data_IF_545630587394
#
_entry.id   IF_545630587394
#
_cell.length_a   1.000
_cell.length_b   1.000
_cell.length_c   1.000
_cell.angle_alpha   90.00
_cell.angle_beta   90.00
_cell.angle_gamma   90.00
#
_symmetry.space_group_name_H-M   'P 1'
#
loop_
_entity.id
_entity.type
_entity.pdbx_description
1 polymer ?
#
# COMPACT_ATOMS: atom_id res chain seq x y z
N UNK A 1 9.03 -3.75 -22.74
CA UNK A 1 9.75 -4.20 -21.40
C UNK A 1 11.56 -3.75 -21.07
N UNK A 2 12.00 -3.41 -21.80
CA UNK A 2 13.09 -3.39 -21.92
C UNK A 2 13.24 -1.55 -21.23
N UNK A 3 12.52 -0.97 -20.74
CA UNK A 3 12.72 0.55 -20.01
C UNK A 3 12.65 0.12 -18.27
N UNK A 4 12.27 -0.89 -17.63
CA UNK A 4 11.74 -1.15 -16.31
C UNK A 4 13.18 -1.28 -15.56
N UNK A 5 13.26 -0.80 -14.02
CA UNK A 5 14.20 -0.56 -13.19
C UNK A 5 13.66 -1.72 -12.03
N UNK A 6 14.53 -2.90 -12.18
CA UNK A 6 13.92 -3.84 -11.10
C UNK A 6 15.14 -3.64 -9.57
N UNK A 7 14.76 -3.96 -8.82
CA UNK A 7 15.22 -4.03 -7.39
C UNK A 7 15.66 -5.34 -7.03
N UNK A 8 16.64 -6.14 -6.72
CA UNK A 8 17.44 -7.27 -6.90
C UNK A 8 18.51 -7.35 -5.14
N UNK A 9 17.86 -7.77 -4.37
CA UNK A 9 18.96 -8.39 -3.11
C UNK A 9 19.92 -8.61 -3.47
N UNK A 10 21.31 -7.57 -3.02
CA UNK A 10 22.72 -8.26 -3.39
C UNK A 10 23.18 -9.61 -2.98
N UNK A 11 23.68 -9.99 -3.61
CA UNK A 11 24.71 -11.62 -3.22
C UNK A 11 25.86 -12.05 -3.32
N UNK A 12 26.60 -12.55 -2.66
CA UNK A 12 27.92 -12.63 -2.45
C UNK A 12 28.60 -13.21 -3.85
N UNK A 13 27.71 -13.84 -4.63
CA UNK A 13 28.30 -13.98 -6.01
C UNK A 13 27.97 -12.65 -7.28
N UNK A 14 27.63 -11.73 -6.56
CA UNK A 14 27.60 -9.78 -6.95
C UNK A 14 29.33 -9.53 -6.82
N UNK A 15 29.75 -9.70 -6.06
CA UNK A 15 30.92 -8.64 -5.74
C UNK A 15 32.04 -8.58 -6.73
N UNK A 16 32.41 -9.55 -7.51
CA UNK A 16 33.78 -9.01 -8.47
C UNK A 16 32.57 -7.47 -9.81
N UNK A 17 31.30 -8.00 -9.80
CA UNK A 17 30.83 -6.97 -10.90
C UNK A 17 30.47 -5.87 -10.33
N UNK A 18 30.42 -5.42 -8.58
CA UNK A 18 30.25 -4.57 -8.07
C UNK A 18 31.35 -3.93 -7.47
N UNK A 19 33.04 -4.81 -7.67
CA UNK A 19 33.94 -3.98 -8.15
C UNK A 19 34.02 -3.67 -9.25
N UNK A 20 34.17 -4.28 -10.45
CA UNK A 20 34.44 -3.78 -11.94
C UNK A 20 33.93 -2.83 -12.38
N UNK A 21 32.22 -2.34 -11.44
CA UNK A 21 31.45 -1.11 -11.81
C UNK A 21 31.62 0.23 -10.83
N UNK A 22 32.95 -0.23 -9.88
CA UNK A 22 33.13 0.69 -8.95
C UNK A 22 31.67 1.22 -7.84
N UNK A 23 30.88 0.43 -7.64
CA UNK A 23 30.08 0.06 -6.49
C UNK A 23 30.63 -0.14 -5.56
N UNK A 24 31.40 -0.77 -4.90
CA UNK A 24 32.04 -1.35 -3.26
C UNK A 24 33.72 -1.31 -4.11
N UNK A 25 34.73 -1.11 -3.25
CA UNK A 25 35.75 -0.54 -3.02
C UNK A 25 36.54 -1.55 -1.94
N UNK A 26 37.62 -2.11 -2.45
CA UNK A 26 38.30 -2.96 -1.61
C UNK A 26 38.86 -4.37 -2.11
N UNK A 27 39.58 -5.33 -1.73
CA UNK A 27 39.23 -6.70 -1.98
C UNK A 27 38.22 -7.43 -2.19
N UNK A 28 37.99 -8.65 -3.39
CA UNK A 28 36.31 -9.09 -3.44
C UNK A 28 35.91 -9.48 -1.77
N UNK A 29 37.40 -10.52 -0.70
CA UNK A 29 36.40 -10.63 0.82
C UNK A 29 36.43 -9.63 1.14
N UNK A 30 36.70 -8.54 0.80
CA UNK A 30 36.10 -7.58 1.71
C UNK A 30 34.70 -7.05 1.42
N UNK A 31 34.30 -7.34 -0.05
CA UNK A 31 33.23 -6.81 -0.61
C UNK A 31 31.90 -8.35 0.30
N UNK A 32 33.05 -9.27 -0.01
CA UNK A 32 31.77 -10.68 0.67
C UNK A 32 31.12 -10.24 1.84
N UNK A 33 32.48 -9.90 2.75
CA UNK A 33 32.04 -9.36 4.22
C UNK A 33 31.01 -8.53 4.17
N UNK A 34 31.34 -7.26 3.57
CA UNK A 34 30.20 -5.94 4.16
C UNK A 34 28.47 -6.61 3.47
N UNK A 35 28.70 -7.23 2.47
CA UNK A 35 27.46 -7.95 1.95
C UNK A 35 26.81 -9.12 2.71
N UNK A 36 27.88 -9.77 3.53
CA UNK A 36 27.16 -10.77 4.48
C UNK A 36 26.66 -9.78 5.49
N UNK A 37 27.33 -8.74 6.02
CA UNK A 37 26.58 -7.96 7.65
C UNK A 37 25.48 -7.00 6.67
N UNK A 38 24.91 -7.34 5.73
CA UNK A 38 23.39 -6.52 5.23
C UNK A 38 22.73 -8.06 5.32
N UNK A 39 23.45 -9.14 5.04
CA UNK A 39 22.55 -10.19 5.16
C UNK A 39 22.27 -10.96 6.91
N UNK A 40 22.35 -10.05 7.22
CA UNK A 40 22.56 -10.65 8.66
C UNK A 40 21.27 -9.71 9.50
N UNK A 41 20.76 -8.51 9.12
CA UNK A 41 19.54 -7.84 9.33
C UNK A 41 20.15 -6.88 10.57
N UNK A 42 21.21 -6.55 10.72
CA UNK A 42 21.81 -5.87 12.00
C UNK A 42 21.66 -4.05 11.42
N UNK A 43 21.87 -4.02 10.21
CA UNK A 43 22.44 -2.99 9.54
C UNK A 43 21.46 -2.24 8.32
N UNK A 44 20.85 -3.44 7.83
CA UNK A 44 19.67 -2.95 7.02
C UNK A 44 19.37 -3.96 5.62
N UNK A 45 19.65 -3.53 4.82
CA UNK A 45 19.75 -4.13 2.99
C UNK A 45 20.03 -3.45 2.45
N UNK A 46 20.77 -4.25 1.56
CA UNK A 46 21.57 -3.74 0.09
C UNK A 46 20.75 -4.27 -1.13
N UNK A 47 20.63 -3.20 -1.94
CA UNK A 47 19.78 -3.99 -3.06
C UNK A 47 20.50 -3.42 -4.45
N UNK A 48 20.37 -3.63 -6.07
CA UNK A 48 20.84 -3.84 -6.65
C UNK A 48 19.64 -3.25 -7.96
N UNK A 49 19.86 -2.31 -8.37
CA UNK A 49 19.28 -1.44 -9.29
C UNK A 49 19.60 -1.84 -10.88
N UNK A 50 19.16 -2.46 -11.00
CA UNK A 50 19.00 -3.37 -12.84
C UNK A 50 18.39 -2.91 -13.99
N UNK A 51 18.20 -2.50 -14.79
CA UNK A 51 17.79 -2.07 -15.81
C UNK A 51 18.84 -2.87 -17.43
N UNK A 52 17.41 -3.67 -18.44
CA UNK A 52 17.94 -4.46 -18.90
C UNK A 52 19.07 -5.39 -18.71
N UNK A 53 19.15 -5.75 -17.95
CA UNK A 53 20.22 -7.01 -17.44
C UNK A 53 21.20 -6.21 -16.87
N UNK A 54 21.53 -5.14 -16.55
CA UNK A 54 22.74 -3.98 -16.41
C UNK A 54 22.37 -3.33 -15.08
N UNK A 55 23.32 -3.01 -14.26
CA UNK A 55 23.46 -2.84 -12.57
C UNK A 55 23.76 -1.58 -13.23
N UNK A 56 22.97 -0.55 -12.19
CA UNK A 56 23.18 0.84 -12.58
C UNK A 56 23.79 1.55 -10.77
N UNK A 57 23.02 0.90 -9.96
CA UNK A 57 23.52 1.33 -8.53
C UNK A 57 23.21 0.11 -7.84
N UNK A 58 24.22 0.26 -6.54
CA UNK A 58 23.76 -0.24 -5.55
C UNK A 58 23.05 0.89 -4.67
N UNK A 59 21.84 0.52 -3.97
CA UNK A 59 21.30 0.70 -3.08
C UNK A 59 21.49 0.29 -1.31
N UNK A 60 21.56 0.98 -0.67
CA UNK A 60 21.50 0.73 0.78
C UNK A 60 20.31 1.52 1.40
N UNK A 61 19.42 0.26 2.55
CA UNK A 61 18.42 0.87 3.19
C UNK A 61 19.16 0.57 4.97
N UNK A 62 19.25 1.16 5.73
CA UNK A 62 19.33 1.23 6.93
C UNK A 62 18.10 1.68 7.80
N UNK A 63 17.45 0.81 8.57
CA UNK A 63 16.45 0.99 9.13
C UNK A 63 16.78 0.91 10.64
N UNK A 64 16.80 2.44 11.29
CA UNK A 64 17.66 2.53 12.43
C UNK A 64 16.68 2.54 13.35
N UNK A 65 15.42 1.82 13.34
CA UNK A 65 14.16 1.70 14.40
C UNK A 65 13.01 1.25 13.60
N UNK A 66 12.63 0.19 13.58
CA UNK A 66 11.56 -0.89 12.89
C UNK A 66 10.41 -0.40 13.34
N UNK A 67 10.38 0.51 15.14
CA UNK A 67 9.10 1.00 15.46
C UNK A 67 8.43 2.06 14.91
N UNK A 68 9.65 2.88 14.15
CA UNK A 68 9.62 5.02 14.02
C UNK A 68 9.45 4.60 12.45
N UNK A 69 8.92 3.45 11.51
CA UNK A 69 9.20 3.16 9.98
C UNK A 69 9.62 4.01 9.32
N UNK A 70 10.95 4.05 9.26
CA UNK A 70 11.91 5.07 8.96
C UNK A 70 12.78 4.20 8.34
N UNK A 71 13.46 5.03 7.06
CA UNK A 71 14.37 4.18 6.83
C UNK A 71 15.20 5.37 5.89
N UNK A 72 16.68 4.82 6.16
CA UNK A 72 17.84 6.23 5.37
C UNK A 72 18.25 5.43 4.46
N UNK A 73 18.48 5.80 3.26
CA UNK A 73 18.57 5.71 1.75
C UNK A 73 19.92 6.02 1.55
N UNK A 74 21.13 5.40 0.97
CA UNK A 74 22.39 5.29 0.64
C UNK A 74 22.26 4.79 -1.09
N UNK A 75 22.30 5.94 -1.58
CA UNK A 75 22.83 5.53 -3.43
C UNK A 75 24.28 5.68 -4.01
N UNK A 76 24.20 4.63 -4.54
CA UNK A 76 25.90 4.22 -5.28
C UNK A 76 25.52 4.02 -6.58
N UNK A 77 25.83 4.74 -7.43
CA UNK A 77 25.31 5.17 -8.86
C UNK A 77 27.06 4.66 -9.59
N UNK A 78 26.84 3.77 -10.58
CA UNK A 78 27.99 3.77 -11.77
C UNK A 78 27.96 4.97 -12.45
N UNK A 79 29.11 5.49 -12.96
CA UNK A 79 29.86 6.13 -14.13
C UNK A 79 28.75 5.99 -15.11
N UNK A 80 28.08 5.05 -15.79
CA UNK A 80 27.27 5.42 -17.12
C UNK A 80 25.73 5.01 -16.71
N UNK A 81 25.70 6.03 -15.27
CA UNK A 81 23.70 5.74 -14.87
C UNK A 81 23.97 7.43 -15.36
N UNK A 82 22.61 7.65 -16.74
CA UNK A 82 22.69 9.01 -16.49
C UNK A 82 21.30 9.55 -15.93
N UNK A 83 20.91 10.83 -16.05
CA UNK A 83 20.03 11.65 -14.81
C UNK A 83 19.10 10.81 -15.32
N UNK A 84 18.32 10.59 -16.00
CA UNK A 84 16.70 9.85 -16.36
C UNK A 84 16.92 8.43 -15.74
N UNK A 85 18.37 7.41 -15.72
CA UNK A 85 18.46 6.61 -15.28
C UNK A 85 18.26 6.61 -13.40
N UNK A 86 18.82 7.55 -13.21
CA UNK A 86 19.27 7.80 -11.45
C UNK A 86 17.97 7.76 -11.44
N UNK A 87 16.80 9.00 -11.91
CA UNK A 87 15.85 9.24 -11.43
C UNK A 87 14.55 8.28 -11.27
N UNK A 88 15.16 7.50 -12.33
CA UNK A 88 13.99 6.03 -12.12
C UNK A 88 14.35 5.07 -11.25
N UNK A 89 15.54 5.56 -11.06
CA UNK A 89 15.90 4.12 -9.57
C UNK A 89 15.92 4.86 -8.48
N UNK A 90 15.52 6.61 -7.99
CA UNK A 90 15.13 6.97 -7.08
C UNK A 90 13.67 6.67 -7.07
N UNK A 91 13.17 6.88 -7.84
CA UNK A 91 11.40 6.81 -8.15
C UNK A 91 11.39 5.24 -7.72
N UNK A 92 11.98 4.32 -8.67
CA UNK A 92 11.52 2.77 -8.04
C UNK A 92 12.12 2.33 -6.67
N UNK A 93 12.87 2.98 -5.80
CA UNK A 93 13.38 2.72 -4.41
C UNK A 93 12.29 3.46 -3.39
N UNK A 94 11.93 4.94 -4.15
CA UNK A 94 10.67 5.40 -3.25
C UNK A 94 9.63 4.69 -3.29
N UNK A 95 9.05 3.87 -4.52
CA UNK A 95 7.67 2.74 -4.48
C UNK A 95 8.00 1.87 -3.56
N UNK A 96 9.40 0.73 -3.38
CA UNK A 96 9.13 0.20 -2.72
C UNK A 96 9.34 0.39 -1.40
N UNK A 97 10.15 1.67 -1.09
CA UNK A 97 10.17 1.76 0.55
C UNK A 97 8.82 2.27 0.82
N UNK A 98 7.71 2.54 0.23
CA UNK A 98 6.63 3.45 0.44
C UNK A 98 5.29 2.36 0.23
N UNK A 99 5.35 1.74 -0.61
CA UNK A 99 4.09 0.71 -1.37
C UNK A 99 4.97 -0.41 -0.78
N UNK A 100 5.71 -1.20 -0.66
CA UNK A 100 6.18 -2.24 -0.40
C UNK A 100 6.42 -2.50 0.95
N UNK A 101 7.14 -1.74 1.29
CA UNK A 101 7.92 -1.76 3.26
C UNK A 101 6.97 -1.04 4.25
N UNK A 102 5.97 -0.15 3.68
CA UNK A 102 5.13 0.63 4.43
C UNK A 102 5.99 1.77 4.97
N UNK A 103 7.29 1.96 4.71
CA UNK A 103 7.97 3.33 5.39
C UNK A 103 7.14 4.69 5.80
N UNK A 104 7.16 5.19 6.91
CA UNK A 104 6.58 6.48 7.14
C UNK A 104 7.27 7.53 6.48
N UNK A 105 9.02 7.75 6.70
CA UNK A 105 9.87 8.42 6.33
C UNK A 105 10.95 7.94 5.93
N UNK A 106 11.52 8.44 4.31
CA UNK A 106 12.50 8.38 3.53
C UNK A 106 13.69 9.56 4.06
N UNK A 107 14.85 9.03 4.14
CA UNK A 107 15.72 10.44 4.16
C UNK A 107 17.05 9.56 3.45
N UNK A 108 17.68 10.51 2.73
CA UNK A 108 18.42 10.40 2.35
C UNK A 108 19.89 11.94 3.05
N UNK A 109 21.20 11.66 2.74
CA UNK A 109 22.35 12.52 2.94
C UNK A 109 22.92 12.53 1.70
N UNK A 110 23.22 13.69 1.34
CA UNK A 110 23.46 14.40 0.08
C UNK A 110 24.91 15.01 0.04
N UNK A 111 25.88 14.98 -0.20
CA UNK A 111 27.22 15.72 -0.47
C UNK A 111 26.74 17.08 -0.79
N UNK A 112 27.41 18.16 0.07
CA UNK A 112 27.67 19.63 -0.28
C UNK A 112 28.12 19.46 -1.73
N UNK A 113 27.53 19.58 -3.13
CA UNK A 113 28.65 19.72 -4.31
C UNK A 113 27.65 18.64 -5.11
N UNK A 114 26.69 17.78 -4.94
CA UNK A 114 27.05 16.48 -5.53
C UNK A 114 25.08 16.79 -6.44
N UNK A 115 25.47 17.97 -7.01
CA UNK A 115 24.07 19.09 -7.96
C UNK A 115 23.60 17.99 -8.73
N UNK A 116 23.88 17.01 -9.26
CA UNK A 116 23.29 15.65 -9.78
C UNK A 116 22.50 14.98 -9.33
N UNK A 117 22.25 14.29 -7.52
CA UNK A 117 22.05 13.60 -6.84
C UNK A 117 20.78 15.22 -6.42
N UNK A 118 21.10 16.17 -5.65
CA UNK A 118 20.18 16.96 -5.38
C UNK A 118 19.53 17.28 -5.95
N UNK A 119 19.20 17.73 -7.62
CA UNK A 119 18.57 17.90 -8.46
C UNK A 119 17.24 16.62 -8.53
N UNK A 120 17.91 15.83 -8.70
CA UNK A 120 16.93 14.22 -8.73
C UNK A 120 16.23 14.25 -7.69
N UNK A 121 16.93 14.56 -5.99
CA UNK A 121 16.13 14.19 -4.85
C UNK A 121 15.02 14.86 -4.95
N UNK A 122 15.47 16.46 -5.68
CA UNK A 122 14.02 17.82 -5.61
C UNK A 122 13.23 17.51 -6.20
N UNK A 123 13.63 16.79 -7.58
CA UNK A 123 12.84 16.40 -8.72
C UNK A 123 12.28 15.26 -8.77
N UNK A 124 12.53 14.68 -7.60
CA UNK A 124 11.33 13.21 -7.20
C UNK A 124 10.76 13.97 -5.92
N UNK A 125 10.43 15.03 -5.51
CA UNK A 125 9.60 15.95 -4.34
C UNK A 125 10.43 15.46 -2.83
N UNK A 126 11.49 15.31 -2.66
CA UNK A 126 12.43 15.28 -1.38
C UNK A 126 12.54 16.72 -1.07
N UNK A 127 11.86 16.96 0.22
CA UNK A 127 12.37 18.41 0.57
C UNK A 127 13.78 18.39 1.95
N UNK A 128 14.83 18.97 1.69
CA UNK A 128 15.50 19.44 2.36
C UNK A 128 15.56 19.82 3.80
N UNK A 129 15.75 19.17 5.02
CA UNK A 129 15.25 19.37 6.20
C UNK A 129 16.22 19.96 7.16
N UNK A 130 17.55 19.92 6.81
CA UNK A 130 18.50 19.87 7.58
C UNK A 130 19.82 20.16 6.85
N UNK A 131 21.00 20.80 7.05
CA UNK A 131 22.24 21.06 6.75
C UNK A 131 22.94 20.26 7.90
N UNK A 132 23.63 19.15 7.71
CA UNK A 132 24.59 18.53 8.63
C UNK A 132 25.74 19.10 8.23
N UNK A 133 26.55 19.70 9.34
CA UNK A 133 28.12 20.50 9.02
C UNK A 133 29.09 19.32 10.13
N UNK A 134 29.90 19.28 9.02
CA UNK A 134 30.94 18.24 8.86
C UNK A 134 30.24 16.72 8.71
N UNK A 135 30.02 16.35 7.85
CA UNK A 135 29.27 14.84 8.05
C UNK A 135 30.12 14.23 6.79
N UNK A 136 30.48 14.42 5.75
CA UNK A 136 31.15 14.00 4.68
C UNK A 136 32.72 14.16 4.58
N UNK A 137 33.74 13.29 4.41
CA UNK A 137 34.76 13.44 4.47
C UNK A 137 35.20 13.45 2.94
N UNK A 138 35.41 14.73 2.67
CA UNK A 138 35.86 15.25 1.29
C UNK A 138 37.50 15.27 1.12
N UNK A 139 37.80 15.60 -0.23
CA UNK A 139 38.86 15.87 -0.56
C UNK A 139 40.05 16.62 0.33
N UNK A 140 39.54 17.69 0.70
CA UNK A 140 40.36 19.10 1.64
C UNK A 140 39.52 19.04 2.78
N UNK A 141 39.17 18.13 3.20
CA UNK A 141 38.44 17.87 4.41
C UNK A 141 37.06 17.09 5.26
N UNK A 142 36.60 17.47 6.16
CA UNK A 142 35.09 17.26 6.42
C UNK A 142 34.36 18.36 5.54
N UNK A 143 33.19 18.31 4.57
CA UNK A 143 32.24 18.87 4.61
C UNK A 143 30.92 18.83 4.88
N UNK A 144 29.83 19.87 4.73
CA UNK A 144 28.93 19.83 4.61
C UNK A 144 27.90 19.00 3.97
N UNK A 145 26.80 18.13 4.52
CA UNK A 145 25.85 17.43 3.61
C UNK A 145 24.48 17.92 3.68
N UNK A 146 23.33 17.91 2.82
CA UNK A 146 22.12 18.08 2.72
C UNK A 146 21.26 16.94 3.69
N UNK A 147 20.52 16.87 4.69
CA UNK A 147 19.87 16.09 4.63
C UNK A 147 18.28 16.20 3.77
N UNK A 148 18.21 15.38 3.13
CA UNK A 148 16.66 15.27 2.24
C UNK A 148 15.78 14.19 2.97
N UNK A 149 14.35 14.87 2.80
CA UNK A 149 13.58 13.85 3.40
C UNK A 149 12.29 13.77 2.46
N UNK A 150 11.93 12.62 2.33
CA UNK A 150 9.87 12.82 1.91
C UNK A 150 9.75 11.79 2.80
N UNK A 151 8.32 12.00 3.29
CA UNK A 151 7.22 11.24 3.95
C UNK A 151 5.92 10.63 2.85
N UNK A 152 5.65 9.73 3.43
CA UNK A 152 4.78 8.45 2.52
C UNK A 152 4.08 9.32 2.13
N UNK A 153 3.49 10.20 2.37
CA UNK A 153 1.97 10.96 1.88
C UNK A 153 2.30 12.24 0.99
N UNK A 154 3.71 12.72 0.95
CA UNK A 154 4.41 13.02 -0.18
C UNK A 154 4.69 12.72 -1.48
N UNK A 155 4.99 11.24 -0.98
CA UNK A 155 5.07 10.63 -2.63
C UNK A 155 3.52 10.54 -3.61
N UNK A 156 4.33 10.44 -4.97
CA UNK A 156 3.18 10.75 -5.41
C UNK A 156 1.87 9.54 -6.32
N UNK A 157 2.90 8.27 -5.45
CA UNK A 157 2.12 7.23 -6.49
C UNK A 157 1.70 6.52 -4.63
N UNK A 158 0.19 7.02 -4.41
CA UNK A 158 -0.19 6.67 -3.18
C UNK A 158 -0.27 5.27 -3.27
N UNK A 159 -0.60 4.74 -1.87
CA UNK A 159 -1.17 3.35 -1.28
C UNK A 159 -2.42 3.17 -0.73
N UNK A 160 -2.94 4.67 -1.11
CA UNK A 160 -4.26 5.16 -0.45
C UNK A 160 -5.03 5.42 -1.37
N UNK A 161 -6.59 4.99 -1.84
CA UNK A 161 -7.03 5.72 -2.43
C UNK A 161 -8.50 5.82 -1.73
N UNK A 162 -9.61 6.64 -2.09
CA UNK A 162 -10.69 7.35 -1.57
C UNK A 162 -11.90 7.20 -2.67
N UNK A 163 -12.79 6.22 -2.45
CA UNK A 163 -14.04 5.82 -3.12
C UNK A 163 -15.56 6.48 -2.59
N UNK A 164 -16.00 7.48 -3.04
CA UNK A 164 -17.43 7.90 -2.64
C UNK A 164 -18.58 6.79 -2.53
N UNK A 165 -19.20 6.34 -1.73
CA UNK A 165 -20.50 5.96 -2.48
C UNK A 165 -21.50 6.76 -1.69
N UNK A 166 -22.61 6.72 -1.72
CA UNK A 166 -23.70 7.13 -1.33
C UNK A 166 -24.06 7.53 0.06
N UNK A 167 -23.61 6.39 1.35
CA UNK A 167 -23.52 6.59 2.46
C UNK A 167 -22.17 7.42 3.35
N UNK A 168 -21.38 7.66 2.08
CA UNK A 168 -19.70 7.80 2.99
C UNK A 168 -18.81 7.18 1.51
N UNK A 169 -17.22 6.97 2.17
CA UNK A 169 -16.46 6.64 1.50
C UNK A 169 -15.45 5.78 1.87
N UNK A 170 -15.53 4.67 0.95
CA UNK A 170 -14.67 3.38 1.24
C UNK A 170 -12.76 4.12 0.99
N UNK A 171 -12.04 3.87 2.27
CA UNK A 171 -10.88 4.09 1.77
C UNK A 171 -10.07 2.38 1.89
N UNK A 172 -9.28 2.47 0.49
CA UNK A 172 -9.05 1.53 0.40
C UNK A 172 -7.13 1.31 0.17
N UNK A 173 -6.59 0.58 1.11
CA UNK A 173 -5.04 0.76 0.82
C UNK A 173 -4.82 -0.67 0.32
N UNK A 174 -3.38 -0.99 -0.09
CA UNK A 174 -2.71 -2.47 -0.44
C UNK A 174 -1.41 -2.16 -0.65
N UNK A 175 -0.79 -2.98 -1.47
CA UNK A 175 0.55 -2.92 -1.89
C UNK A 175 0.76 -2.65 -3.46
N UNK A 176 2.00 -3.48 -4.18
CA UNK A 176 1.67 -2.69 -5.65
C UNK A 176 1.09 -3.86 -6.18
N UNK A 177 0.43 -4.93 -5.90
CA UNK A 177 -0.05 -6.61 -6.63
C UNK A 177 -1.46 -6.44 -5.63
N UNK A 178 -1.91 -5.92 -4.65
CA UNK A 178 -3.04 -6.96 -3.78
C UNK A 178 -3.48 -5.68 -3.18
N UNK A 179 -4.53 -5.60 -2.68
CA UNK A 179 -5.65 -5.12 -1.57
C UNK A 179 -5.44 -5.91 -0.39
N UNK A 180 -5.09 -4.78 0.78
CA UNK A 180 -5.07 -5.68 2.36
C UNK A 180 -6.00 -4.93 2.84
N UNK A 181 -6.73 -3.76 2.63
CA UNK A 181 -7.62 -2.49 3.31
C UNK A 181 -8.67 -2.25 2.14
N UNK A 182 -10.30 -2.50 2.75
CA UNK A 182 -11.17 -1.62 2.32
C UNK A 182 -11.94 -1.21 4.14
N UNK A 183 -11.79 0.15 4.27
CA UNK A 183 -12.72 0.67 5.69
C UNK A 183 -13.43 1.40 5.07
N UNK A 184 -14.86 1.38 5.69
CA UNK A 184 -16.25 1.92 4.83
C UNK A 184 -16.07 3.23 6.32
N UNK A 185 -16.45 4.57 5.76
CA UNK A 185 -16.49 5.66 6.67
C UNK A 185 -17.80 6.70 6.23
N UNK A 186 -18.71 7.32 7.14
CA UNK A 186 -19.70 8.12 7.08
C UNK A 186 -19.32 9.53 6.72
N UNK A 187 -19.63 9.92 5.87
CA UNK A 187 -19.55 11.33 5.29
C UNK A 187 -19.56 12.34 7.17
N UNK A 188 -18.81 13.35 7.15
CA UNK A 188 -18.26 13.29 8.39
C UNK A 188 -17.56 13.22 9.66
N UNK A 189 -17.67 11.53 9.41
CA UNK A 189 -16.87 11.09 9.89
C UNK A 189 -15.44 11.58 10.23
N UNK A 190 -14.27 11.37 11.12
CA UNK A 190 -12.61 11.32 11.32
C UNK A 190 -11.94 10.03 11.20
N UNK A 191 -11.18 10.56 10.01
CA UNK A 191 -10.17 9.18 9.91
C UNK A 191 -9.07 8.72 11.38
N UNK A 192 -9.16 7.75 12.02
CA UNK A 192 -8.50 7.83 13.29
C UNK A 192 -7.03 7.03 13.04
N UNK A 193 -6.84 6.90 11.90
CA UNK A 193 -5.39 6.23 11.66
C UNK A 193 -4.80 7.73 10.77
N UNK A 194 -3.64 8.23 11.58
CA UNK A 194 -2.53 9.31 11.29
C UNK A 194 -2.15 9.49 9.78
N UNK A 195 -1.93 8.42 9.62
CA UNK A 195 -1.44 8.40 7.75
C UNK A 195 -2.33 8.83 7.12
N UNK A 196 -3.57 7.79 7.13
CA UNK A 196 -4.83 7.96 5.94
C UNK A 196 -5.31 9.54 6.26
N UNK A 197 -5.54 9.79 7.40
CA UNK A 197 -6.24 11.12 7.99
C UNK A 197 -5.11 12.34 7.19
N UNK A 198 -3.61 12.08 7.17
CA UNK A 198 -2.71 13.34 6.09
C UNK A 198 -2.76 13.11 5.16
N UNK A 199 -2.93 12.50 4.61
CA UNK A 199 -3.24 11.57 3.13
C UNK A 199 -4.65 12.84 2.68
N UNK A 200 -5.91 12.13 3.54
CA UNK A 200 -7.47 12.85 3.00
C UNK A 200 -7.02 14.65 3.55
N UNK A 201 -6.03 14.66 4.10
CA UNK A 201 -6.13 15.96 4.62
C UNK A 201 -5.02 17.03 3.48
N UNK A 202 -3.94 16.73 3.04
CA UNK A 202 -3.06 17.04 1.61
C UNK A 202 -4.32 16.77 0.16
N UNK A 203 -5.22 16.07 0.25
CA UNK A 203 -5.92 15.90 -1.14
C UNK A 203 -7.32 16.62 -0.65
N UNK A 204 -7.39 17.62 0.23
CA UNK A 204 -8.04 18.32 0.76
C UNK A 204 -9.80 17.63 0.80
N UNK A 205 -9.53 16.04 1.13
CA UNK A 205 -10.93 15.76 1.18
C UNK A 205 -11.37 15.74 2.74
N UNK A 206 -11.17 16.34 3.49
CA UNK A 206 -11.79 16.51 4.95
C UNK A 206 -12.46 18.35 5.33
N UNK A 207 -12.86 18.12 6.02
CA UNK A 207 -13.80 19.73 6.54
C UNK A 207 -13.51 20.12 7.54
N UNK A 208 -13.64 21.30 7.82
CA UNK A 208 -13.31 22.08 8.97
C UNK A 208 -12.72 21.85 10.21
N UNK A 209 -14.15 20.86 10.62
CA UNK A 209 -13.89 19.96 12.05
C UNK A 209 -12.91 18.60 11.67
N UNK A 210 -12.00 18.03 10.56
CA UNK A 210 -11.24 17.38 10.38
C UNK A 210 -12.18 15.61 10.31
N UNK A 211 -13.56 15.89 9.49
CA UNK A 211 -14.81 15.03 8.81
C UNK A 211 -14.21 15.07 7.43
N UNK A 212 -14.65 13.87 7.18
CA UNK A 212 -14.49 13.87 5.29
C UNK A 212 -15.95 14.23 4.49
N UNK A 213 -15.41 14.93 3.81
CA UNK A 213 -16.25 15.82 3.38
C UNK A 213 -17.40 14.60 2.26
N UNK A 214 -18.64 15.49 1.69
CA UNK A 214 -19.88 15.30 0.73
C UNK A 214 -19.32 14.97 -0.15
N UNK A 215 -19.59 14.13 -1.28
CA UNK A 215 -18.58 14.31 -2.01
C UNK A 215 -19.93 14.73 -3.41
N UNK A 216 -20.27 15.87 -2.96
CA UNK A 216 -21.45 16.89 -4.13
C UNK A 216 -20.62 17.45 -4.93
N UNK A 217 -19.47 18.03 -5.20
CA UNK A 217 -18.64 18.67 -6.01
C UNK A 217 -17.87 17.33 -6.30
N UNK A 218 -17.66 16.00 -6.54
CA UNK A 218 -16.73 14.84 -6.92
C UNK A 218 -15.57 14.94 -6.83
N UNK A 219 -15.29 15.61 -5.46
CA UNK A 219 -13.97 15.68 -4.98
C UNK A 219 -13.01 14.40 -4.68
N UNK A 220 -13.79 13.00 -4.36
CA UNK A 220 -13.44 12.11 -4.65
C UNK A 220 -12.95 11.59 -6.31
N UNK A 221 -13.93 11.65 -6.88
CA UNK A 221 -13.63 11.05 -8.43
C UNK A 221 -12.32 11.47 -9.15
N UNK A 222 -11.62 10.59 -9.62
CA UNK A 222 -10.48 10.38 -10.22
C UNK A 222 -10.56 10.06 -11.76
N UNK A 223 -9.83 10.96 -12.22
CA UNK A 223 -10.00 10.65 -13.32
C UNK A 223 -8.71 10.04 -13.98
N UNK A 224 -8.34 9.45 -15.13
CA UNK A 224 -7.71 8.76 -15.78
C UNK A 224 -6.21 8.70 -15.68
N UNK A 225 -5.76 10.43 -15.58
CA UNK A 225 -4.61 10.94 -15.49
C UNK A 225 -4.23 10.89 -14.03
N UNK A 226 -4.89 11.01 -13.29
CA UNK A 226 -4.67 10.76 -11.56
C UNK A 226 -4.51 9.27 -11.56
N UNK A 227 -5.83 8.19 -11.99
CA UNK A 227 -5.66 6.71 -11.72
C UNK A 227 -4.12 6.12 -12.02
N UNK A 228 -3.44 6.81 -13.08
CA UNK A 228 -1.80 6.58 -13.17
C UNK A 228 -0.58 6.48 -12.43
N UNK A 229 -1.03 7.58 -11.08
CA UNK A 229 -0.30 7.73 -9.77
C UNK A 229 -0.57 6.65 -9.29
N UNK A 230 -1.60 5.85 -8.98
CA UNK A 230 -1.78 4.77 -7.78
C UNK A 230 -1.15 3.77 -8.64
N UNK A 231 -0.96 2.99 -7.72
CA UNK A 231 -0.79 1.35 -8.16
C UNK A 231 -1.42 0.59 -8.78
N UNK A 232 -0.90 -0.55 -9.67
CA UNK A 232 -2.52 -0.94 -10.54
C UNK A 232 -2.97 -1.34 -10.07
N UNK A 233 -3.22 -1.97 -9.03
CA UNK A 233 -4.14 -3.11 -8.00
C UNK A 233 -4.91 -2.16 -7.59
N UNK A 234 -4.44 -0.97 -6.85
CA UNK A 234 -5.37 0.10 -5.95
C UNK A 234 -6.28 0.92 -7.39
N UNK A 235 -5.31 0.97 -7.99
CA UNK A 235 -6.29 1.84 -9.96
C UNK A 235 -7.69 0.96 -9.88
N UNK A 236 -7.18 -0.41 -10.15
CA UNK A 236 -8.15 -1.14 -10.61
C UNK A 236 -9.41 -1.61 -9.44
N UNK A 237 -8.83 -1.54 -8.41
CA UNK A 237 -9.79 -1.06 -7.05
C UNK A 237 -10.81 -0.25 -6.75
N UNK A 238 -10.23 1.04 -6.76
CA UNK A 238 -11.02 1.79 -7.32
C UNK A 238 -11.89 1.92 -8.13
N UNK A 239 -11.55 1.45 -9.80
CA UNK A 239 -12.66 1.57 -10.67
C UNK A 239 -14.12 0.32 -10.35
N UNK A 240 -13.38 -0.81 -9.75
CA UNK A 240 -14.32 -1.96 -9.74
C UNK A 240 -15.24 -1.43 -8.59
N UNK A 241 -14.77 -0.73 -7.69
CA UNK A 241 -15.50 -0.35 -6.25
C UNK A 241 -16.27 0.75 -6.47
N UNK A 242 -16.23 1.58 -7.29
CA UNK A 242 -17.30 2.39 -8.22
C UNK A 242 -18.30 2.36 -9.10
N UNK A 243 -17.69 1.13 -10.00
CA UNK A 243 -18.81 0.31 -10.89
C UNK A 243 -19.65 -0.41 -10.02
N UNK A 244 -19.06 -1.07 -8.98
CA UNK A 244 -20.05 -1.75 -7.91
C UNK A 244 -20.68 -0.35 -7.03
N UNK A 245 -20.43 0.28 -6.75
CA UNK A 245 -21.59 1.04 -6.12
C UNK A 245 -22.54 2.34 -6.91
N UNK A 246 -22.11 2.23 -8.12
CA UNK A 246 -22.57 2.79 -9.08
C UNK A 246 -23.66 1.91 -9.88
N UNK A 247 -23.76 0.22 -9.63
CA UNK A 247 -24.76 -0.27 -9.83
C UNK A 247 -24.52 -1.27 -11.19
N UNK A 248 -23.28 -0.80 -11.41
CA UNK A 248 -22.68 -1.82 -12.37
C UNK A 248 -21.77 -3.03 -12.69
N UNK A 249 -21.90 -3.86 -11.22
CA UNK A 249 -20.92 -4.46 -11.11
C UNK A 249 -21.07 -5.23 -9.98
N UNK A 250 -20.94 -6.58 -10.12
CA UNK A 250 -21.82 -7.59 -9.44
C UNK A 250 -20.82 -8.70 -8.44
N UNK A 251 -19.53 -8.31 -9.02
CA UNK A 251 -18.04 -9.01 -8.07
C UNK A 251 -17.17 -8.29 -8.13
N UNK A 252 -16.20 -8.97 -7.80
CA UNK A 252 -14.31 -8.00 -7.92
C UNK A 252 -13.33 -9.35 -8.41
N UNK A 253 -12.79 -8.75 -9.35
CA UNK A 253 -11.48 -9.27 -10.03
C UNK A 253 -10.10 -8.41 -9.43
N UNK A 254 -10.31 -8.70 -7.78
CA UNK A 254 -8.57 -7.61 -7.29
C UNK A 254 -8.34 -8.99 -6.30
N UNK A 255 -7.31 -8.81 -6.11
CA UNK A 255 -6.30 -9.50 -5.75
C UNK A 255 -5.99 -9.13 -4.32
N UNK A 256 -6.85 -9.95 -3.43
CA UNK A 256 -7.12 -9.91 -2.16
C UNK A 256 -6.08 -10.00 -0.99
N UNK A 257 -5.09 -9.91 -0.07
CA UNK A 257 -4.11 -10.34 0.47
C UNK A 257 -4.74 -9.91 1.72
N UNK A 258 -4.69 -11.11 2.85
CA UNK A 258 -4.49 -11.00 4.42
C UNK A 258 -3.32 -10.50 5.25
N UNK A 259 -2.82 -9.21 4.89
CA UNK A 259 -1.47 -8.96 5.80
C UNK A 259 -2.11 -8.89 7.39
N UNK A 260 -3.21 -9.04 7.86
CA UNK A 260 -3.32 -9.03 9.27
C UNK A 260 -4.42 -10.89 9.45
N UNK A 261 -4.89 -11.18 10.71
CA UNK A 261 -5.59 -11.75 11.47
C UNK A 261 -4.86 -12.98 11.51
N UNK A 262 -5.81 -14.02 12.42
CA UNK A 262 -5.84 -15.57 12.57
C UNK A 262 -5.77 -15.84 11.65
N UNK A 263 -5.49 -17.47 11.71
CA UNK A 263 -5.52 -18.61 10.79
C UNK A 263 -6.85 -18.47 10.91
N UNK A 264 -7.59 -18.61 12.02
CA UNK A 264 -9.56 -18.43 12.31
C UNK A 264 -10.42 -17.50 11.40
N UNK A 265 -9.74 -16.40 11.51
CA UNK A 265 -10.26 -14.89 10.93
C UNK A 265 -10.09 -15.42 9.45
N UNK A 266 -8.41 -15.75 9.06
CA UNK A 266 -8.45 -15.67 7.28
C UNK A 266 -9.17 -17.10 7.14
N UNK A 267 -9.25 -18.10 7.51
CA UNK A 267 -10.28 -19.00 7.24
C UNK A 267 -12.34 -18.43 6.93
N UNK A 268 -12.31 -17.65 7.91
CA UNK A 268 -13.70 -17.04 7.88
C UNK A 268 -13.71 -16.13 6.75
N UNK A 269 -12.83 -15.45 6.48
CA UNK A 269 -12.95 -14.29 5.29
C UNK A 269 -12.86 -15.17 3.99
N UNK A 270 -12.16 -16.13 3.91
CA UNK A 270 -12.26 -17.17 2.59
C UNK A 270 -13.21 -17.53 2.51
N UNK A 271 -14.02 -17.55 3.67
CA UNK A 271 -15.73 -18.51 3.70
C UNK A 271 -16.93 -17.67 3.22
N UNK A 272 -16.64 -16.30 3.31
CA UNK A 272 -17.30 -15.31 2.88
C UNK A 272 -17.62 -15.28 2.04
N UNK A 273 -16.44 -15.26 1.01
CA UNK A 273 -16.50 -15.34 -0.77
C UNK A 273 -17.14 -16.37 -1.19
N UNK A 274 -17.57 -17.73 -0.31
CA UNK A 274 -18.88 -18.48 -1.11
C UNK A 274 -20.84 -17.71 -1.32
N UNK A 275 -20.56 -16.74 -0.47
CA UNK A 275 -21.49 -16.04 -0.27
C UNK A 275 -21.85 -14.86 -2.14
N UNK A 276 -22.97 -15.52 -2.41
CA UNK A 276 -23.20 -15.04 -3.94
C UNK A 276 -23.49 -13.49 -3.47
N UNK A 277 -23.54 -12.36 -4.86
CA UNK A 277 -23.93 -11.28 -4.67
C UNK A 277 -25.49 -11.20 -4.87
N UNK A 278 -26.43 -10.40 -3.88
CA UNK A 278 -27.88 -10.63 -3.47
C UNK A 278 -27.80 -11.64 -2.65
N UNK A 279 -26.89 -12.61 -2.00
CA UNK A 279 -27.38 -13.54 -0.93
C UNK A 279 -26.98 -13.24 -0.02
N UNK A 280 -27.52 -13.87 0.78
CA UNK A 280 -27.01 -13.60 2.50
C UNK A 280 -27.23 -15.16 2.94
N UNK A 281 -26.31 -15.18 4.11
CA UNK A 281 -26.07 -16.50 4.85
C UNK A 281 -25.98 -16.12 6.51
N UNK A 282 -26.56 -17.11 7.46
CA UNK A 282 -26.33 -16.91 8.76
C UNK A 282 -25.17 -16.91 9.45
N UNK A 283 -24.69 -16.72 10.30
CA UNK A 283 -23.20 -17.00 11.17
C UNK A 283 -23.21 -18.74 11.28
N UNK A 284 -24.34 -19.21 11.47
CA UNK A 284 -24.16 -20.93 11.18
C UNK A 284 -24.05 -21.12 10.24
N UNK A 285 -24.81 -20.41 9.25
CA UNK A 285 -24.01 -21.28 7.82
C UNK A 285 -22.39 -21.52 7.48
N UNK A 286 -21.91 -19.91 8.09
CA UNK A 286 -20.19 -19.68 7.94
C UNK A 286 -19.36 -20.98 8.83
N UNK A 287 -20.41 -21.05 9.83
CA UNK A 287 -19.48 -22.22 10.89
C UNK A 287 -19.81 -23.75 10.32
N UNK A 288 -20.74 -23.98 9.67
CA UNK A 288 -21.14 -25.00 8.88
C UNK A 288 -20.14 -25.41 8.08
N UNK A 289 -20.04 -24.10 6.96
CA UNK A 289 -18.78 -24.21 6.03
C UNK A 289 -17.21 -24.98 6.23
N UNK A 290 -16.88 -24.13 7.79
CA UNK A 290 -15.49 -24.08 8.20
C UNK A 290 -15.61 -25.78 9.47
N UNK A 291 -16.73 -26.25 9.46
CA UNK A 291 -16.98 -27.34 10.42
C UNK A 291 -17.20 -28.10 9.44
N UNK A 292 -17.34 -28.22 8.22
CA UNK A 292 -17.80 -29.33 7.10
C UNK A 292 -19.24 -30.01 7.26
N UNK A 293 -19.96 -29.23 7.61
CA UNK A 293 -21.20 -29.84 8.12
C UNK A 293 -21.82 -30.20 9.36
N UNK A 294 -20.43 -30.59 10.30
CA UNK A 294 -20.96 -30.90 11.41
C UNK A 294 -21.47 -29.63 12.42
N UNK A 295 -22.61 -30.06 12.65
CA UNK A 295 -23.65 -28.95 13.08
C UNK A 295 -23.42 -28.49 14.76
N UNK A 296 -23.24 -29.59 15.32
CA UNK A 296 -22.51 -29.36 16.92
C UNK A 296 -21.51 -28.66 17.18
N UNK A 297 -20.46 -28.91 16.01
CA UNK A 297 -19.02 -28.14 16.66
C UNK A 297 -19.05 -26.82 15.29
N UNK A 298 -20.18 -26.46 14.41
CA UNK A 298 -20.32 -25.56 13.88
C UNK A 298 -21.06 -23.75 15.09
N UNK A 299 -21.94 -24.74 16.03
CA UNK A 299 -22.94 -24.21 17.24
C UNK A 299 -21.82 -23.48 17.84
N UNK A 300 -20.71 -24.11 18.07
CA UNK A 300 -19.99 -23.77 19.18
C UNK A 300 -18.67 -22.55 18.64
N UNK A 301 -18.42 -22.58 17.49
CA UNK A 301 -17.75 -21.47 16.87
C UNK A 301 -18.52 -20.26 16.13
N UNK A 302 -20.15 -19.79 16.16
CA UNK A 302 -20.61 -19.36 15.59
C UNK A 302 -20.07 -17.55 16.08
N UNK A 303 -19.83 -17.95 17.59
CA UNK A 303 -19.70 -16.42 18.12
C UNK A 303 -18.42 -15.86 17.65
N UNK A 304 -17.59 -16.93 17.00
CA UNK A 304 -15.95 -16.89 16.90
C UNK A 304 -16.53 -16.10 15.37
N UNK A 305 -16.87 -17.04 15.01
CA UNK A 305 -17.41 -16.13 12.89
C UNK A 305 -17.82 -14.48 13.10
N UNK A 306 -19.05 -14.40 14.07
CA UNK A 306 -19.52 -13.16 14.24
C UNK A 306 -18.43 -12.49 14.70
N UNK A 307 -17.20 -12.21 16.02
CA UNK A 307 -16.41 -11.38 15.60
C UNK A 307 -15.23 -11.13 14.29
N UNK A 308 -15.18 -12.15 13.79
CA UNK A 308 -14.30 -12.50 12.54
C UNK A 308 -14.92 -11.67 11.62
N UNK A 309 -15.83 -11.75 11.29
CA UNK A 309 -16.70 -10.78 10.67
C UNK A 309 -16.58 -9.55 10.70
N UNK A 310 -16.87 -9.11 12.18
CA UNK A 310 -16.59 -7.48 12.61
C UNK A 310 -15.12 -7.04 11.88
N UNK A 311 -14.28 -8.16 12.00
CA UNK A 311 -12.36 -7.81 12.16
C UNK A 311 -11.80 -7.87 11.04
N UNK A 312 -13.12 -7.99 9.57
CA UNK A 312 -12.83 -8.44 8.25
C UNK A 312 -12.05 -6.62 8.02
N UNK A 313 -10.46 -6.72 7.05
CA UNK A 313 -9.74 -5.32 7.20
C UNK A 313 -10.34 -5.71 5.25
N UNK A 314 -11.23 -6.26 4.75
CA UNK A 314 -11.41 -5.84 3.33
C UNK A 314 -12.78 -5.72 3.11
N UNK A 315 -13.40 -4.79 3.22
CA UNK A 315 -15.12 -4.65 3.53
C UNK A 315 -15.44 -4.69 2.10
N UNK A 316 -16.67 -4.91 1.92
CA UNK A 316 -17.36 -4.97 0.12
C UNK A 316 -16.93 -6.30 -0.43
N UNK A 317 -15.68 -5.68 -0.57
CA UNK A 317 -14.89 -6.76 -2.19
C UNK A 317 -14.91 -8.32 -0.69
N UNK A 318 -14.68 -8.60 0.51
CA UNK A 318 -14.93 -9.60 1.15
C UNK A 318 -16.87 -9.12 1.86
N UNK A 319 -17.24 -9.60 1.37
CA UNK A 319 -18.64 -9.44 1.85
C UNK A 319 -19.30 -10.15 2.85
N UNK A 320 -18.44 -9.59 4.22
CA UNK A 320 -19.33 -9.68 5.79
C UNK A 320 -20.28 -8.84 5.99
N UNK A 321 -20.78 -7.64 4.87
CA UNK A 321 -21.86 -7.36 5.21
C UNK A 321 -23.11 -8.30 5.05
N UNK A 322 -23.15 -9.54 4.13
CA UNK A 322 -23.92 -10.73 3.51
C UNK A 322 -23.88 -11.54 4.61
N UNK A 323 -23.60 -10.90 5.76
CA UNK A 323 -23.56 -12.27 6.96
C UNK A 323 -24.69 -11.01 7.82
N UNK A 324 -25.99 -12.52 7.90
CA UNK A 324 -26.92 -12.00 9.04
C UNK A 324 -27.13 -12.74 9.97
N UNK A 325 -28.46 -12.26 11.15
CA UNK A 325 -28.85 -12.73 12.12
C UNK A 325 -29.62 -13.96 10.96
N UNK A 326 -29.99 -15.59 12.07
CA UNK A 326 -30.45 -16.61 11.73
C UNK A 326 -31.79 -16.26 11.25
N UNK A 327 -32.63 -15.27 12.39
CA UNK A 327 -34.20 -14.46 12.21
C UNK A 327 -34.07 -13.41 11.09
N UNK A 328 -33.24 -13.47 10.44
CA UNK A 328 -32.82 -12.50 9.05
C UNK A 328 -32.90 -11.06 9.91
N UNK A 329 -32.43 -10.81 10.53
CA UNK A 329 -31.93 -9.36 11.87
C UNK A 329 -30.46 -9.35 11.14
N UNK A 330 -30.96 -7.84 10.47
CA UNK A 330 -29.35 -7.10 10.21
C UNK A 330 -28.51 -6.52 12.06
N UNK A 331 -27.35 -7.30 11.98
CA UNK A 331 -26.70 -7.54 13.41
C UNK A 331 -24.89 -7.25 12.82
N UNK A 332 -24.75 -6.81 13.66
CA UNK A 332 -22.91 -6.36 13.94
C UNK A 332 -22.24 -5.90 12.64
N UNK A 333 -21.85 -4.79 12.22
CA UNK A 333 -21.18 -4.62 11.56
C UNK A 333 -20.26 -2.86 11.80
N UNK A 334 -19.05 -3.63 11.62
CA UNK A 334 -18.08 -2.51 11.37
C UNK A 334 -18.30 -0.60 11.32
N UNK A 335 -18.37 -0.73 10.48
CA UNK A 335 -19.01 0.45 9.38
C UNK A 335 -20.14 1.16 9.92
N UNK A 336 -21.08 0.48 10.68
CA UNK A 336 -22.16 0.62 11.28
C UNK A 336 -23.57 0.15 10.40
N UNK A 337 -24.59 -0.16 11.11
CA UNK A 337 -25.72 -1.68 11.03
C UNK A 337 -26.85 -0.83 9.70
N UNK A 338 -26.69 0.89 9.26
CA UNK A 338 -27.14 1.68 8.66
C UNK A 338 -26.69 1.63 6.92
N UNK A 339 -24.98 1.17 7.12
CA UNK A 339 -24.22 1.14 6.36
C UNK A 339 -24.26 -0.44 5.73
N UNK A 340 -24.53 -1.49 6.14
CA UNK A 340 -24.51 -2.69 6.05
C UNK A 340 -25.69 -2.68 5.59
N UNK A 341 -27.34 -2.37 6.08
CA UNK A 341 -28.53 -2.28 5.66
C UNK A 341 -28.28 -1.63 3.69
N UNK A 342 -27.80 -0.61 3.73
CA UNK A 342 -27.52 -0.10 2.52
C UNK A 342 -26.58 -1.20 1.37
N UNK A 343 -25.46 -1.53 2.04
CA UNK A 343 -24.92 -2.18 1.17
C UNK A 343 -26.21 -3.58 0.60
N UNK A 344 -26.90 -4.03 1.64
CA UNK A 344 -27.88 -5.63 1.06
C UNK A 344 -28.44 -4.73 0.67
N UNK A 345 -29.33 -3.83 0.88
CA UNK A 345 -30.60 -3.03 0.00
C UNK A 345 -29.92 -3.11 -1.74
N UNK A 346 -28.86 -2.24 -1.58
CA UNK A 346 -27.93 -1.96 -2.96
C UNK A 346 -28.19 -3.45 -4.08
N UNK A 347 -27.03 -4.54 -3.23
CA UNK A 347 -27.49 -5.81 -3.98
C UNK A 347 -28.39 -6.20 -4.33
N UNK A 348 -29.68 -6.26 -3.39
CA UNK A 348 -30.70 -6.57 -3.68
C UNK A 348 -31.71 -6.28 -4.93
N UNK A 349 -31.87 -4.72 -5.09
CA UNK A 349 -31.87 -4.48 -6.29
C UNK A 349 -31.65 -4.63 -7.28
N UNK A 350 -29.50 -4.44 -7.61
CA UNK A 350 -29.21 -4.80 -8.23
C UNK A 350 -28.96 -6.21 -9.38
N UNK A 351 -29.37 -6.62 -8.55
CA UNK A 351 -29.61 -8.82 -8.10
C UNK A 351 -31.47 -8.97 -9.11
N UNK A 352 -31.83 -7.85 -9.22
CA UNK A 352 -33.54 -7.94 -9.90
C UNK A 352 -33.52 -7.31 -11.07
N UNK A 353 -32.55 -6.39 -11.01
CA UNK A 353 -32.55 -5.19 -12.35
C UNK A 353 -31.25 -5.76 -12.87
N UNK A 354 -31.32 -5.71 -14.62
CA UNK A 354 -30.01 -6.05 -14.96
C UNK A 354 -28.89 -4.67 -14.69
N UNK A 355 -27.72 -5.17 -14.38
CA UNK A 355 -26.53 -4.29 -14.72
C UNK A 355 -26.79 -3.12 -15.71
N UNK A 356 -26.42 -2.14 -15.49
CA UNK A 356 -26.06 -0.76 -16.25
C UNK A 356 -25.15 -0.74 -16.98
N UNK A 357 -25.59 -1.45 -18.33
CA UNK A 357 -24.18 -1.60 -19.17
C UNK A 357 -24.21 -0.13 -19.79
N UNK A 358 -22.83 0.48 -20.27
CA UNK A 358 -21.93 1.33 -20.30
C UNK A 358 -22.58 1.36 -22.21
N UNK A 359 -23.44 1.48 -23.11
CA UNK A 359 -23.93 1.88 -23.65
C UNK A 359 -23.89 3.05 -24.23
N UNK A 360 -23.26 3.68 -24.89
CA UNK A 360 -23.27 5.14 -25.22
C UNK A 360 -22.02 5.86 -25.57
#
# INVERSE_FOLDING_TARGET
MADKIDLRKIHIADSSELRKRGLMEGTIKYIEDDIRSFGTGSQGEAMLAIKGGVIYALVKLFRPDRKKCRAHVEFVFTNDANADTQSGIVDEVLRYCFLDEYYHKVTVICDHGNEGLERILTGAGFLQEAVLRDEVRGKNGFEDAGLYAMLSYEYPKYNICFVPFERGVAMVSGGKDFIDSVKLFHYGQKIEEPFADNIAGALGLLDGNGGLKRNDEGIYNLDDEQLKYLPDELAKAYTELREYFDSMRAGFDINVRFSVGTPFQKKVWNALNTIPYGGTASYEDIALILTEGKLAEARKITRAVGAACSDNPVAVIVPCHRVIGKDGSIVGYSAGIDIKDYLLLHESFTAVTPLISKEG
#
